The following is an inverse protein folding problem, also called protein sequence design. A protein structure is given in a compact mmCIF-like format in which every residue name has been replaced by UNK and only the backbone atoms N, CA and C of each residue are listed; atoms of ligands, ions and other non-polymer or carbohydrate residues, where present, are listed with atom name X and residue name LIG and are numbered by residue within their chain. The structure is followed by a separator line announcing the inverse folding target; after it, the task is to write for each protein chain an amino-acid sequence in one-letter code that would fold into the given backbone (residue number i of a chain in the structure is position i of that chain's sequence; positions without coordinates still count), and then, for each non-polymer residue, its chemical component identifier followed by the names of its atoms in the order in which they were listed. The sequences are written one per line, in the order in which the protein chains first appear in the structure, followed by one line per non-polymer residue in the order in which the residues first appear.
data_IF_627426270279
#
_entry.id   IF_627426270279
#
_cell.length_a   1.000
_cell.length_b   1.000
_cell.length_c   1.000
_cell.angle_alpha   90.00
_cell.angle_beta   90.00
_cell.angle_gamma   90.00
#
_symmetry.space_group_name_H-M   'P 1'
#
loop_
_entity.id
_entity.type
_entity.pdbx_description
1 polymer ?
#
# COMPACT_ATOMS: atom_id res chain seq x y z
N UNK A 1 5.21 -21.05 0.38
CA UNK A 1 5.97 -20.96 -0.92
C UNK A 1 5.15 -19.25 -1.26
N UNK A 2 6.25 -18.53 -2.07
CA UNK A 2 5.38 -17.64 -2.92
C UNK A 2 5.08 -17.65 -3.69
N UNK A 3 3.78 -17.27 -4.44
CA UNK A 3 2.57 -17.93 -5.70
C UNK A 3 3.44 -16.72 -6.70
N UNK A 4 3.48 -15.54 -6.08
CA UNK A 4 4.08 -14.44 -7.32
C UNK A 4 5.59 -13.84 -6.67
N UNK A 5 6.57 -13.28 -7.76
CA UNK A 5 7.74 -12.73 -7.44
C UNK A 5 7.53 -11.55 -6.74
N UNK A 6 6.79 -11.12 -6.56
CA UNK A 6 7.05 -9.27 -5.65
C UNK A 6 6.45 -9.98 -4.42
N UNK A 7 6.24 -11.07 -3.71
CA UNK A 7 6.13 -11.73 -2.89
C UNK A 7 7.47 -11.75 -1.78
N UNK A 8 8.55 -11.75 -2.72
CA UNK A 8 9.50 -12.02 -2.08
C UNK A 8 10.52 -10.64 -1.91
N UNK A 9 9.08 -9.74 -2.32
CA UNK A 9 9.89 -7.61 -2.06
C UNK A 9 10.16 -7.81 -0.41
N UNK A 10 11.19 -7.43 0.45
CA UNK A 10 10.75 -6.91 2.32
C UNK A 10 9.36 -5.82 1.68
N UNK A 11 9.66 -4.78 1.06
CA UNK A 11 9.07 -3.65 1.28
C UNK A 11 7.67 -4.07 0.38
N UNK A 12 7.28 -4.91 0.13
CA UNK A 12 6.36 -5.74 -0.51
C UNK A 12 5.89 -6.22 0.80
N UNK A 13 5.92 -6.94 1.72
CA UNK A 13 5.67 -7.77 2.64
C UNK A 13 5.58 -6.58 3.92
N UNK A 14 6.69 -5.99 4.43
CA UNK A 14 6.32 -4.60 5.10
C UNK A 14 5.16 -3.72 4.81
N UNK A 15 4.57 -3.58 3.28
CA UNK A 15 3.31 -2.84 3.37
C UNK A 15 2.09 -3.66 3.35
N UNK A 16 2.05 -5.15 3.66
CA UNK A 16 1.04 -6.07 3.65
C UNK A 16 0.74 -5.59 5.40
N UNK A 17 2.18 -5.80 6.24
CA UNK A 17 2.07 -6.00 7.41
C UNK A 17 1.64 -4.31 7.98
N UNK A 18 1.64 -3.13 6.96
CA UNK A 18 1.00 -1.83 7.52
C UNK A 18 -0.30 -1.93 7.23
N UNK A 19 -0.63 -2.22 6.13
CA UNK A 19 -2.62 -2.35 5.80
C UNK A 19 -2.72 -3.25 7.53
N UNK A 20 -2.17 -4.45 7.74
CA UNK A 20 -2.93 -5.02 9.08
C UNK A 20 -2.96 -3.45 10.18
N UNK A 21 -1.48 -2.69 10.03
CA UNK A 21 -1.78 -1.92 11.31
C UNK A 21 -2.69 -0.94 10.85
N UNK A 22 -3.05 -0.19 10.10
CA UNK A 22 -3.78 0.33 9.85
C UNK A 22 -5.28 0.33 9.99
N UNK A 23 -5.92 -0.93 9.41
CA UNK A 23 -6.86 -1.38 9.57
C UNK A 23 -7.47 -1.21 10.80
N UNK A 24 -6.15 -2.61 11.83
CA UNK A 24 -6.23 -2.03 13.41
C UNK A 24 -6.19 -0.90 13.93
N UNK A 25 -5.71 0.43 13.57
CA UNK A 25 -6.07 1.52 14.04
C UNK A 25 -6.71 1.96 14.10
N UNK A 26 -7.74 2.16 12.69
CA UNK A 26 -8.56 2.91 12.00
C UNK A 26 -10.11 1.84 12.34
N UNK A 27 -9.84 0.89 13.61
CA UNK A 27 -11.15 0.35 13.99
C UNK A 27 -11.87 1.03 15.19
N UNK A 28 -10.98 1.94 15.62
CA UNK A 28 -11.33 2.80 16.65
C UNK A 28 -11.39 3.99 16.39
N UNK A 29 -11.28 4.54 15.25
CA UNK A 29 -11.90 5.95 14.71
C UNK A 29 -13.67 5.94 15.03
N UNK A 30 -13.80 7.22 15.13
CA UNK A 30 -15.71 7.77 15.03
C UNK A 30 -16.32 7.07 14.08
N UNK A 31 -17.33 6.50 14.37
CA UNK A 31 -18.12 6.08 12.78
C UNK A 31 -18.55 7.15 11.59
N UNK A 32 -18.33 8.61 12.27
CA UNK A 32 -18.31 9.66 11.35
C UNK A 32 -17.48 9.71 10.55
N UNK A 33 -15.94 8.94 10.46
CA UNK A 33 -14.79 9.10 10.13
C UNK A 33 -14.74 8.14 8.98
N UNK A 34 -15.76 7.18 8.77
CA UNK A 34 -16.02 5.71 8.09
C UNK A 34 -15.67 6.61 6.39
N UNK A 35 -16.20 7.20 6.31
CA UNK A 35 -16.15 7.80 4.73
C UNK A 35 -15.07 8.52 4.70
N UNK A 36 -14.46 9.34 5.90
CA UNK A 36 -13.09 10.57 5.81
C UNK A 36 -11.76 9.47 6.05
N UNK A 37 -11.70 10.30 7.15
CA UNK A 37 -10.20 9.25 7.43
C UNK A 37 -9.94 8.01 7.08
N UNK A 38 -11.22 7.03 8.07
CA UNK A 38 -10.88 5.84 7.96
C UNK A 38 -10.74 5.06 6.36
N UNK A 39 -11.38 5.51 5.49
CA UNK A 39 -11.27 5.35 3.98
C UNK A 39 -10.20 6.06 3.61
N UNK A 40 -9.92 7.06 4.10
CA UNK A 40 -8.62 7.35 3.14
C UNK A 40 -7.21 6.71 3.63
N UNK A 41 -6.94 6.43 4.66
CA UNK A 41 -5.92 5.80 5.77
C UNK A 41 -6.28 3.98 4.79
N UNK A 42 -7.10 3.78 5.30
CA UNK A 42 -7.93 2.15 4.23
C UNK A 42 -6.85 2.51 3.07
N UNK A 43 -7.57 3.51 1.70
CA UNK A 43 -7.20 3.07 0.66
C UNK A 43 -5.46 3.43 -0.27
N UNK A 44 -5.13 4.42 1.06
CA UNK A 44 -3.47 4.58 0.65
C UNK A 44 -3.14 3.44 1.22
N UNK A 45 -2.78 3.10 2.58
CA UNK A 45 -2.22 1.62 2.49
C UNK A 45 -2.26 0.69 1.74
N UNK A 46 -3.22 0.23 1.27
CA UNK A 46 -3.56 -0.59 0.37
C UNK A 46 -2.96 -0.54 -0.87
N UNK A 47 -3.33 0.90 -1.92
CA UNK A 47 -2.13 1.17 -2.38
C UNK A 47 -0.74 1.01 -2.70
N UNK A 48 -0.38 1.07 -1.60
CA UNK A 48 0.94 1.00 -1.53
C UNK A 48 1.32 -0.45 -2.36
N UNK A 49 0.81 -1.61 -1.27
CA UNK A 49 0.83 -2.92 -1.48
C UNK A 49 0.77 -3.29 -3.22
N UNK A 50 -0.12 -2.78 -3.76
CA UNK A 50 -1.19 -3.02 -5.15
C UNK A 50 -0.27 -2.42 -6.14
N UNK A 51 0.68 -1.31 -5.85
CA UNK A 51 1.59 -0.33 -6.79
C UNK A 51 2.95 -1.53 -7.08
N UNK A 52 3.53 -1.46 -6.05
CA UNK A 52 4.33 -2.52 -5.51
C UNK A 52 4.35 -3.81 -6.43
N UNK A 53 3.33 -4.61 -6.14
CA UNK A 53 3.26 -5.86 -6.65
C UNK A 53 2.68 -5.71 -8.43
N UNK A 54 2.03 -4.70 -8.91
CA UNK A 54 1.43 -4.11 -9.82
C UNK A 54 3.12 -3.87 -11.16
N UNK A 55 4.21 -3.09 -10.38
CA UNK A 55 5.07 -2.30 -10.79
C UNK A 55 6.16 -3.83 -11.11
N UNK A 56 6.21 -4.69 -10.38
CA UNK A 56 6.65 -5.92 -10.36
C UNK A 56 6.38 -6.41 -12.19
N UNK A 57 5.50 -6.76 -12.51
CA UNK A 57 5.02 -7.46 -13.40
C UNK A 57 5.31 -6.13 -14.67
N UNK A 58 5.53 -4.96 -14.74
CA UNK A 58 5.67 -4.10 -15.79
C UNK A 58 7.41 -4.61 -16.66
N UNK A 59 7.64 -4.29 -17.89
CA UNK A 59 7.86 -5.28 -18.87
C UNK A 59 9.56 -4.54 -19.09
N UNK A 60 9.08 -2.61 -18.60
CA UNK A 60 9.87 -1.95 -18.82
C UNK A 60 10.53 -1.19 -17.30
N UNK A 61 11.82 -0.73 -17.59
CA UNK A 61 12.49 -0.56 -15.82
C UNK A 61 11.83 0.85 -15.63
N UNK A 62 11.23 1.88 -16.68
CA UNK A 62 11.14 2.90 -16.84
C UNK A 62 9.92 2.87 -15.85
N UNK A 63 8.62 1.53 -16.31
CA UNK A 63 7.46 1.47 -15.94
C UNK A 63 7.60 1.31 -14.40
N UNK A 64 8.31 -0.15 -14.34
CA UNK A 64 8.57 -0.43 -12.65
C UNK A 64 9.03 0.69 -11.62
N UNK A 65 10.22 1.38 -12.14
CA UNK A 65 10.19 2.77 -11.56
C UNK A 65 8.91 3.73 -10.99
N UNK A 66 8.21 4.10 -12.20
CA UNK A 66 7.13 5.03 -11.79
C UNK A 66 5.84 4.38 -11.14
N UNK A 67 5.82 2.51 -10.87
CA UNK A 67 4.76 2.12 -10.12
C UNK A 67 5.43 2.27 -8.28
N UNK A 68 6.75 2.25 -8.57
CA UNK A 68 7.50 2.38 -7.09
C UNK A 68 7.04 3.62 -6.87
N UNK A 69 7.61 4.71 -7.50
CA UNK A 69 7.20 6.62 -6.93
C UNK A 69 5.69 6.55 -6.69
N UNK A 70 4.96 6.02 -7.29
CA UNK A 70 3.06 5.73 -7.06
C UNK A 70 2.97 5.23 -5.61
N UNK A 71 3.82 4.17 -5.30
CA UNK A 71 3.55 3.62 -3.99
C UNK A 71 3.89 4.39 -3.13
N UNK A 72 5.43 5.47 -3.20
CA UNK A 72 6.34 6.05 -2.62
C UNK A 72 5.06 7.02 -1.90
N UNK A 73 3.85 7.99 -2.93
CA UNK A 73 3.25 8.98 -3.01
C UNK A 73 2.02 8.71 -2.29
N UNK A 74 1.57 7.31 -2.20
CA UNK A 74 0.74 6.94 -1.24
C UNK A 74 1.01 6.78 0.28
N UNK A 75 2.37 6.74 0.49
CA UNK A 75 3.09 5.90 1.93
C UNK A 75 3.09 7.96 2.19
N UNK A 76 3.30 9.02 1.34
CA UNK A 76 3.49 9.76 2.27
C UNK A 76 1.82 10.64 2.09
N UNK A 77 0.95 10.06 1.77
CA UNK A 77 -0.16 10.18 1.59
C UNK A 77 -0.94 9.73 3.05
N UNK A 78 -0.68 8.82 3.14
CA UNK A 78 -0.65 8.07 4.34
C UNK A 78 -0.45 8.81 6.24
N UNK A 79 1.02 9.18 5.96
CA UNK A 79 1.61 10.18 6.56
C UNK A 79 1.27 11.04 6.89
N UNK A 80 0.46 11.58 6.23
CA UNK A 80 -0.07 13.62 6.02
C UNK A 80 -1.16 13.12 7.18
#
# INVERSE_FOLDING_TARGET
MYKHSFEKLEVWQDSIDLVEVVYKITESFPVEERFGLTNQMRRCSVSICSNLAEGTFRLTQKDKSRFSTIAFSSTMELLN
#
